data_IF_780460229448
#
_entry.id   IF_780460229448
#
_cell.length_a   1.000
_cell.length_b   1.000
_cell.length_c   1.000
_cell.angle_alpha   90.00
_cell.angle_beta   90.00
_cell.angle_gamma   90.00
#
_symmetry.space_group_name_H-M   'P 1'
#
loop_
_entity.id
_entity.type
_entity.pdbx_description
1 polymer ?
#
# COMPACT_ATOMS: atom_id res chain seq x y z
N UNK A 1 10.07 21.74 14.89
CA UNK A 1 8.69 21.01 14.66
C UNK A 1 8.59 19.98 15.99
N UNK A 2 7.44 19.73 16.64
CA UNK A 2 7.13 18.75 17.28
C UNK A 2 7.09 17.54 16.31
N UNK A 3 7.68 16.28 17.06
CA UNK A 3 7.09 15.14 16.43
C UNK A 3 5.72 14.62 17.36
N UNK A 4 4.74 13.91 16.27
CA UNK A 4 3.81 13.58 17.05
C UNK A 4 4.53 12.45 18.34
N UNK A 5 3.46 12.74 19.28
CA UNK A 5 4.01 12.03 20.60
C UNK A 5 4.53 10.54 20.35
N UNK A 6 5.38 10.48 20.82
CA UNK A 6 6.46 8.84 21.56
C UNK A 6 7.51 8.77 19.80
N UNK A 7 7.39 8.75 18.51
CA UNK A 7 8.42 8.14 18.34
C UNK A 7 9.47 9.02 17.25
N UNK A 8 11.20 8.85 17.58
CA UNK A 8 12.02 9.40 17.19
C UNK A 8 12.00 9.96 15.99
N UNK A 9 11.84 11.40 15.74
CA UNK A 9 12.25 11.69 14.25
C UNK A 9 13.19 11.27 12.94
N UNK A 10 13.81 10.32 13.68
CA UNK A 10 15.37 9.72 12.98
C UNK A 10 14.98 8.54 12.63
N UNK A 11 13.80 7.61 13.29
CA UNK A 11 13.08 7.01 12.61
C UNK A 11 12.22 7.10 12.24
N UNK A 12 11.65 7.58 12.48
CA UNK A 12 10.54 8.14 10.67
C UNK A 12 10.99 8.60 9.71
N UNK A 13 11.84 9.59 10.15
CA UNK A 13 12.32 10.10 8.60
C UNK A 13 12.81 8.47 7.59
N UNK A 14 13.82 7.63 8.61
CA UNK A 14 14.02 6.53 8.31
C UNK A 14 13.12 5.33 7.54
N UNK A 15 12.21 5.52 8.66
CA UNK A 15 10.75 4.74 7.36
C UNK A 15 10.47 5.56 6.31
N UNK A 16 10.34 6.90 6.29
CA UNK A 16 9.60 7.36 4.95
C UNK A 16 10.76 7.09 4.27
N UNK A 17 11.90 7.48 4.27
CA UNK A 17 12.86 7.41 3.00
C UNK A 17 12.91 5.85 2.55
N UNK A 18 12.64 4.72 3.54
CA UNK A 18 13.03 3.86 2.81
C UNK A 18 11.53 3.12 2.35
N UNK A 19 9.96 3.39 2.78
CA UNK A 19 9.18 3.13 2.45
C UNK A 19 8.88 3.86 0.82
N UNK A 20 9.02 5.17 1.49
CA UNK A 20 8.97 5.66 -0.34
C UNK A 20 9.84 5.11 -1.50
N UNK A 21 11.25 4.83 -1.08
CA UNK A 21 11.73 3.90 -2.21
C UNK A 21 10.78 2.98 -2.64
N UNK A 22 10.79 1.99 -1.33
CA UNK A 22 9.72 0.46 -1.89
C UNK A 22 8.51 0.89 -2.51
N UNK A 23 7.61 2.33 -1.99
CA UNK A 23 6.61 2.37 -3.26
C UNK A 23 6.55 2.26 -4.05
N UNK A 24 7.96 3.31 -4.94
CA UNK A 24 8.50 3.48 -6.37
C UNK A 24 8.83 2.10 -6.66
N UNK A 25 9.59 0.82 -6.63
CA UNK A 25 9.44 0.18 -6.70
C UNK A 25 8.34 -0.97 -6.82
N UNK A 26 7.18 -1.16 -6.37
CA UNK A 26 6.14 -1.43 -6.14
C UNK A 26 5.22 -0.68 -7.45
N UNK A 27 5.16 0.45 -7.55
CA UNK A 27 4.42 0.96 -8.31
C UNK A 27 5.36 0.76 -10.11
N UNK A 28 5.97 0.01 -9.83
CA UNK A 28 6.66 -0.77 -11.17
C UNK A 28 6.52 -1.99 -11.32
N UNK A 29 6.58 -2.70 -10.21
CA UNK A 29 5.80 -3.77 -10.60
C UNK A 29 4.44 -4.00 -10.98
N UNK A 30 3.35 -3.19 -10.50
CA UNK A 30 2.01 -2.80 -10.75
C UNK A 30 1.94 -2.95 -12.12
N UNK A 31 2.71 -2.38 -12.59
CA UNK A 31 2.43 -1.50 -14.03
C UNK A 31 2.99 -2.78 -14.94
N UNK A 32 4.25 -3.51 -14.26
CA UNK A 32 4.46 -5.09 -15.49
C UNK A 32 3.17 -5.94 -14.84
N UNK A 33 2.31 -5.69 -13.96
CA UNK A 33 1.57 -6.76 -13.57
C UNK A 33 0.34 -6.40 -14.62
N UNK A 34 -0.11 -5.19 -14.86
CA UNK A 34 -1.30 -4.51 -15.71
C UNK A 34 -1.19 -5.00 -16.72
N UNK A 35 0.24 -5.00 -17.47
CA UNK A 35 0.80 -5.08 -18.70
C UNK A 35 0.85 -6.87 -19.14
N UNK A 36 0.72 -7.48 -18.16
CA UNK A 36 0.96 -9.38 -18.13
C UNK A 36 -0.26 -9.23 -18.92
N UNK A 37 -0.26 -10.22 -20.35
CA UNK A 37 -1.78 -10.13 -21.08
C UNK A 37 -1.39 -11.67 -21.15
N UNK A 38 -0.65 -12.19 -21.53
CA UNK A 38 -0.08 -13.97 -22.05
C UNK A 38 0.40 -14.75 -21.05
N UNK A 39 1.17 -14.33 -19.90
CA UNK A 39 0.77 -15.29 -19.05
C UNK A 39 0.77 -14.61 -17.96
N UNK A 40 0.80 -15.46 -16.83
CA UNK A 40 0.47 -15.18 -15.11
C UNK A 40 1.85 -14.64 -14.70
N UNK A 41 2.50 -13.50 -13.91
CA UNK A 41 3.49 -12.74 -13.76
C UNK A 41 3.92 -13.22 -12.10
N UNK A 42 4.03 -14.43 -12.00
CA UNK A 42 3.95 -14.83 -10.60
C UNK A 42 5.52 -14.51 -9.70
N UNK A 43 6.54 -14.41 -10.45
CA UNK A 43 7.77 -13.38 -10.22
C UNK A 43 6.99 -11.84 -9.38
N UNK A 44 6.28 -11.35 -10.47
CA UNK A 44 5.92 -9.75 -10.07
C UNK A 44 5.05 -10.47 -8.81
N UNK A 45 4.46 -10.94 -8.89
CA UNK A 45 3.51 -10.98 -7.31
C UNK A 45 4.27 -11.59 -6.46
N UNK A 46 5.14 -12.31 -6.76
CA UNK A 46 6.01 -12.53 -5.24
C UNK A 46 6.83 -11.47 -4.52
N UNK A 47 7.32 -10.69 -5.50
CA UNK A 47 8.49 -9.25 -5.70
C UNK A 47 7.53 -8.52 -4.73
N UNK A 48 5.94 -8.29 -5.09
CA UNK A 48 4.75 -7.18 -4.68
C UNK A 48 5.14 -7.84 -3.46
N UNK A 49 4.38 -9.10 -3.19
CA UNK A 49 4.08 -9.26 -1.96
C UNK A 49 5.74 -9.01 -0.71
N UNK A 50 6.48 -9.41 -1.25
CA UNK A 50 8.05 -9.16 -0.53
C UNK A 50 7.78 -7.74 -0.25
N UNK A 51 7.57 -6.81 -0.66
CA UNK A 51 8.10 -5.55 -0.68
C UNK A 51 7.45 -4.79 0.01
N UNK A 52 5.28 -4.69 -0.20
CA UNK A 52 4.72 -4.43 1.00
C UNK A 52 4.79 -5.29 2.31
N UNK A 53 5.44 -6.09 2.08
CA UNK A 53 6.23 -7.07 3.70
C UNK A 53 6.94 -6.24 4.66
N UNK A 54 7.60 -5.67 4.02
CA UNK A 54 8.80 -5.05 4.75
C UNK A 54 7.98 -3.50 4.91
N UNK A 55 6.95 -2.89 4.19
CA UNK A 55 6.45 -1.60 4.68
C UNK A 55 5.58 -2.21 5.68
N UNK A 56 4.87 -3.24 5.33
CA UNK A 56 3.80 -3.33 6.89
C UNK A 56 4.93 -3.84 8.03
N UNK A 57 5.85 -4.76 7.53
CA UNK A 57 6.88 -5.12 9.37
C UNK A 57 7.33 -3.75 9.32
N UNK A 58 7.80 -3.11 9.15
CA UNK A 58 8.35 -1.44 9.91
C UNK A 58 7.26 -0.75 10.41
N UNK A 59 6.60 -0.63 9.27
CA UNK A 59 5.47 0.27 10.38
C UNK A 59 4.76 -0.39 11.73
N UNK A 60 4.22 -1.43 11.59
CA UNK A 60 4.05 -2.32 12.60
C UNK A 60 4.50 -2.31 14.05
N UNK A 61 6.59 -2.56 13.52
CA UNK A 61 7.57 -2.96 14.68
C UNK A 61 7.44 -1.31 15.24
N UNK A 62 7.57 -0.36 14.61
CA UNK A 62 7.67 1.11 14.91
C UNK A 62 6.23 1.31 15.84
N UNK A 63 5.26 1.18 15.75
CA UNK A 63 3.61 0.94 16.15
C UNK A 63 3.79 0.36 17.67
N UNK A 64 5.14 -0.50 17.77
CA UNK A 64 4.58 -1.24 18.93
C UNK A 64 5.79 -0.37 20.14
N UNK A 65 6.40 0.33 19.68
CA UNK A 65 6.97 1.75 20.07
C UNK A 65 6.32 2.73 20.33
N UNK A 66 5.21 3.32 19.52
CA UNK A 66 4.10 4.19 19.93
C UNK A 66 2.74 3.67 19.13
N UNK A 67 1.82 2.76 19.92
CA UNK A 67 0.95 2.58 19.93
C UNK A 67 -0.24 3.50 19.56
N UNK A 68 -0.01 4.74 20.15
CA UNK A 68 -1.46 6.03 19.59
C UNK A 68 -0.81 6.60 18.00
N UNK A 69 0.35 6.36 17.61
CA UNK A 69 0.67 6.57 16.75
C UNK A 69 -0.48 6.24 15.44
N UNK A 70 -1.58 6.35 14.78
CA UNK A 70 -2.70 6.57 14.14
C UNK A 70 -1.79 6.12 12.29
N UNK A 71 -1.04 7.29 12.19
CA UNK A 71 -0.20 7.22 10.61
C UNK A 71 0.31 5.25 10.64
N UNK A 72 1.13 5.02 11.28
CA UNK A 72 1.99 3.92 11.55
C UNK A 72 1.02 2.77 11.40
N UNK A 73 -0.11 2.49 12.34
CA UNK A 73 -0.81 1.77 12.45
C UNK A 73 -1.86 1.68 11.11
N UNK A 74 -2.30 2.50 10.37
CA UNK A 74 -3.13 2.43 9.18
C UNK A 74 -2.25 2.20 7.79
N UNK A 75 -0.94 2.62 7.91
CA UNK A 75 -0.32 2.14 6.63
C UNK A 75 0.26 0.75 7.13
N UNK A 76 0.87 -0.17 8.30
CA UNK A 76 0.93 -1.19 8.66
C UNK A 76 -0.91 -2.42 8.52
N UNK A 77 -1.53 -1.91 8.95
CA UNK A 77 -2.81 -2.56 8.41
C UNK A 77 -3.14 -2.33 6.56
N UNK A 78 -3.22 -1.30 6.04
CA UNK A 78 -3.29 -1.24 4.60
C UNK A 78 -2.11 -2.22 4.07
N UNK A 79 -1.20 -1.71 3.83
CA UNK A 79 0.05 -3.10 3.35
C UNK A 79 -0.64 -4.59 3.73
N UNK A 80 -0.71 -5.05 5.21
CA UNK A 80 -1.28 -6.07 5.46
C UNK A 80 -2.54 -6.70 4.54
N UNK A 81 -3.48 -5.75 4.00
CA UNK A 81 -4.53 -5.70 3.19
C UNK A 81 -4.19 -5.87 2.19
N UNK A 82 -2.84 -5.14 1.31
CA UNK A 82 -2.27 -5.65 0.36
C UNK A 82 -1.49 -7.06 0.00
N UNK A 83 -0.94 -7.48 0.68
CA UNK A 83 -0.32 -8.36 0.96
C UNK A 83 -1.19 -9.85 1.14
N UNK A 84 -2.33 -9.43 1.77
CA UNK A 84 -3.20 -10.71 1.69
C UNK A 84 -4.24 -10.63 -0.13
N UNK A 85 -4.20 -9.67 0.10
CA UNK A 85 -4.69 -9.98 -1.76
C UNK A 85 -3.25 -10.10 -2.79
N UNK A 86 -2.16 -9.82 -2.41
CA UNK A 86 -1.02 -10.66 -3.47
C UNK A 86 -1.12 -11.84 -3.44
N UNK A 87 -1.02 -12.60 -2.18
CA UNK A 87 -1.23 -14.17 -2.26
C UNK A 87 -2.40 -14.65 -2.74
N UNK A 88 -3.78 -14.25 -2.45
CA UNK A 88 -4.99 -14.47 -3.18
C UNK A 88 -5.02 -14.55 -4.56
N UNK A 89 -4.23 -13.68 -5.07
CA UNK A 89 -3.85 -13.38 -6.57
C UNK A 89 -3.29 -14.49 -6.83
N UNK A 90 -2.17 -14.57 -6.31
CA UNK A 90 -1.22 -15.82 -6.73
C UNK A 90 -1.84 -17.20 -6.71
N UNK A 91 -2.36 -17.41 -6.38
CA UNK A 91 -3.24 -18.81 -5.82
C UNK A 91 -4.79 -18.94 -6.54
N UNK A 92 -4.95 -17.44 -7.07
CA UNK A 92 -6.05 -17.75 -8.36
C UNK A 92 -5.59 -17.76 -9.75
N UNK A 93 -4.13 -17.80 -10.14
CA UNK A 93 -3.57 -17.64 -10.98
C UNK A 93 -4.41 -17.31 -12.37
N UNK A 94 -5.62 -16.15 -12.27
CA UNK A 94 -6.71 -15.70 -12.90
C UNK A 94 -6.35 -14.29 -13.80
N UNK A 95 -5.57 -14.48 -14.93
CA UNK A 95 -5.22 -13.79 -15.54
C UNK A 95 -5.67 -12.35 -16.27
N UNK A 96 -7.25 -12.68 -16.29
CA UNK A 96 -8.30 -12.12 -16.54
C UNK A 96 -8.63 -10.98 -15.22
N UNK A 97 -8.12 -11.65 -14.12
CA UNK A 97 -8.25 -10.35 -13.31
C UNK A 97 -6.88 -9.61 -12.51
N UNK A 98 -5.92 -10.00 -13.39
CA UNK A 98 -4.85 -9.20 -13.30
C UNK A 98 -5.07 -7.48 -13.22
N UNK A 99 -5.55 -6.81 -13.85
CA UNK A 99 -5.93 -5.60 -14.24
C UNK A 99 -7.35 -4.87 -13.24
N UNK A 100 -7.59 -5.78 -12.42
CA UNK A 100 -8.47 -5.55 -11.42
C UNK A 100 -7.38 -5.77 -9.69
N UNK A 101 -6.84 -6.16 -9.85
CA UNK A 101 -5.44 -6.33 -8.58
C UNK A 101 -4.76 -4.90 -8.68
N UNK A 102 -4.42 -5.33 -9.91
CA UNK A 102 -3.05 -3.88 -10.59
C UNK A 102 -3.70 -2.67 -9.86
N UNK A 103 -5.31 -2.71 -10.70
CA UNK A 103 -5.67 -1.04 -9.99
C UNK A 103 -6.16 -0.91 -8.46
N UNK A 104 -6.43 -1.84 -8.01
CA UNK A 104 -6.35 -1.86 -6.34
C UNK A 104 -5.13 -1.46 -6.03
N UNK A 105 -3.82 -2.02 -5.87
CA UNK A 105 -2.82 -1.97 -5.54
C UNK A 105 -2.21 -0.37 -6.14
N UNK A 106 -2.21 0.14 -7.24
CA UNK A 106 -1.92 1.36 -7.55
C UNK A 106 -2.71 2.31 -6.65
N UNK A 107 -3.85 2.28 -6.27
CA UNK A 107 -4.95 3.38 -5.33
C UNK A 107 -4.66 2.85 -3.31
N UNK A 108 -3.80 1.56 -3.42
CA UNK A 108 -3.45 1.55 -2.31
C UNK A 108 -1.96 1.85 -1.65
N UNK A 109 -0.81 1.77 -2.88
CA UNK A 109 0.11 2.83 -3.12
C UNK A 109 0.16 4.17 -3.08
N UNK A 110 -0.91 4.92 -3.64
CA UNK A 110 -1.17 5.86 -3.45
C UNK A 110 -1.64 6.96 -1.77
N UNK A 111 -2.30 5.85 -1.36
CA UNK A 111 -2.79 6.17 -0.41
C UNK A 111 -1.90 5.86 0.89
N UNK A 112 -1.19 4.51 0.61
CA UNK A 112 0.34 4.65 1.60
C UNK A 112 1.03 5.85 1.42
N UNK A 113 1.54 6.40 -0.16
CA UNK A 113 2.39 7.41 0.03
C UNK A 113 1.65 8.22 0.95
N UNK A 114 0.66 8.89 0.87
CA UNK A 114 -0.41 9.87 0.92
C UNK A 114 -0.47 9.67 2.47
N UNK A 115 -0.49 8.53 3.14
CA UNK A 115 -0.37 8.61 4.66
C UNK A 115 1.29 8.66 5.14
N UNK A 116 2.37 8.51 4.64
CA UNK A 116 3.88 8.12 4.70
C UNK A 116 4.08 10.27 5.31
N UNK A 117 3.94 10.41 4.11
CA UNK A 117 3.27 12.02 3.77
C UNK A 117 3.17 12.95 4.93
N UNK A 118 1.82 12.06 5.25
CA UNK A 118 1.35 12.66 6.52
C UNK A 118 1.59 12.04 7.93
N UNK A 119 2.57 11.39 8.33
CA UNK A 119 2.88 10.85 9.37
C UNK A 119 2.68 11.76 10.98
N UNK A 120 3.68 12.89 10.68
CA UNK A 120 3.79 13.99 11.76
C UNK A 120 1.77 14.51 12.11
N UNK A 121 1.18 14.47 11.11
CA UNK A 121 -0.18 15.39 10.91
C UNK A 121 -1.26 13.55 11.08
N UNK A 122 -2.21 14.11 12.70
CA UNK A 122 -3.21 13.11 12.79
C UNK A 122 -4.09 13.33 11.91
N UNK A 123 -4.27 14.54 11.88
CA UNK A 123 -6.14 15.21 11.66
C UNK A 123 -6.04 14.63 9.74
N UNK A 124 -4.73 15.61 9.18
CA UNK A 124 -4.30 14.90 7.94
C UNK A 124 -5.01 13.45 7.70
N UNK A 125 -3.71 12.47 8.52
CA UNK A 125 -4.25 11.11 7.95
C UNK A 125 -5.11 10.48 8.33
N UNK A 126 -6.11 11.28 9.57
CA UNK A 126 -7.71 10.92 9.85
C UNK A 126 -8.49 11.34 8.26
N UNK A 127 -7.96 12.38 7.69
CA UNK A 127 -8.81 12.70 6.49
C UNK A 127 -8.84 11.80 5.38
N UNK A 128 -6.95 11.48 5.22
CA UNK A 128 -6.32 10.51 3.66
C UNK A 128 -7.22 9.29 4.12
N UNK A 129 -7.61 8.65 5.42
CA UNK A 129 -7.62 7.31 5.39
C UNK A 129 -9.32 7.16 5.08
N UNK A 130 -9.93 8.37 5.86
CA UNK A 130 -11.43 8.37 5.17
C UNK A 130 -11.82 8.61 4.22
N UNK A 131 -10.98 9.30 2.77
CA UNK A 131 -11.21 9.08 1.68
C UNK A 131 -11.22 7.79 0.90
N UNK A 132 -10.27 7.34 1.54
CA UNK A 132 -9.72 6.04 0.65
C UNK A 132 -10.69 5.04 0.24
N UNK A 133 -11.92 5.05 1.24
CA UNK A 133 -13.01 4.22 0.49
C UNK A 133 -14.09 4.60 -0.46
N UNK A 134 -14.08 6.35 -0.81
CA UNK A 134 -14.86 6.65 -1.84
C UNK A 134 -13.65 6.62 -3.11
N UNK A 135 -12.42 6.71 -2.81
CA UNK A 135 -11.52 6.39 -4.06
C UNK A 135 -11.57 5.11 -4.56
N UNK A 136 -11.48 4.02 -3.57
CA UNK A 136 -11.77 2.20 -4.13
C UNK A 136 -13.41 2.08 -5.03
N UNK A 137 -14.31 2.61 -3.82
CA UNK A 137 -15.75 3.18 -5.00
C UNK A 137 -15.42 3.33 -6.44
N UNK A 138 -14.66 4.52 -6.80
CA UNK A 138 -14.66 5.14 -7.56
C UNK A 138 -13.50 4.23 -8.61
N UNK A 139 -12.94 3.16 -8.25
CA UNK A 139 -11.82 2.45 -9.27
C UNK A 139 -12.42 1.25 -9.83
N UNK A 140 -13.61 1.06 -8.68
CA UNK A 140 -14.71 -0.37 -8.99
C UNK A 140 -15.33 0.37 -10.12
N UNK A 141 -16.02 1.16 -9.69
CA UNK A 141 -16.71 1.59 -11.05
C UNK A 141 -16.00 2.19 -12.44
N UNK A 142 -14.87 2.44 -12.33
CA UNK A 142 -14.26 2.61 -13.65
C UNK A 142 -13.64 1.03 -14.53
N UNK A 143 -13.35 0.06 -13.42
CA UNK A 143 -13.45 -1.30 -13.29
C UNK A 143 -14.36 -1.73 -14.44
N UNK A 144 -15.55 -2.19 -13.90
CA UNK A 144 -16.95 -2.62 -13.90
C UNK A 144 -17.28 -1.77 -15.69
N UNK A 145 -16.79 -1.01 -16.02
CA UNK A 145 -17.24 -0.20 -17.50
C UNK A 145 -15.59 -0.75 -18.18
N UNK A 146 -15.32 -1.39 -17.95
CA UNK A 146 -13.80 -1.95 -18.77
C UNK A 146 -13.66 -3.20 -19.06
N UNK A 147 -14.63 -3.96 -17.77
CA UNK A 147 -15.01 -5.48 -18.32
C UNK A 147 -16.28 -5.78 -18.93
N UNK A 148 -16.64 -4.62 -19.64
CA UNK A 148 -17.94 -5.07 -20.13
C UNK A 148 -17.43 -5.26 -21.61
#
# INVERSE_FOLDING_TARGET
MNAPIGVDADILDGFRKESTQLLQELSKIVEKIESSHDSFPSGCLTDFSQKIDRIMGTAKTIATMSPEHVGLKRIGDLAAVCKAVGYKAAEKKATNLLPLFAAFWTDAIEVIQNLIDALDDADKTNQIFNSFSSVLQSRLQWLAKKVR
#
